data_IF_224277429244
#
_entry.id   IF_224277429244
#
_cell.length_a   1.000
_cell.length_b   1.000
_cell.length_c   1.000
_cell.angle_alpha   90.00
_cell.angle_beta   90.00
_cell.angle_gamma   90.00
#
_symmetry.space_group_name_H-M   'P 1'
#
loop_
_entity.id
_entity.type
_entity.pdbx_description
1 polymer ?
#
# COMPACT_ATOMS: atom_id res chain seq x y z
N UNK A 1 -5.57 0.34 7.82
CA UNK A 1 -4.90 1.66 7.45
C UNK A 1 -4.38 2.20 8.75
N UNK A 2 -5.18 2.21 9.52
CA UNK A 2 -5.19 3.13 11.03
C UNK A 2 -3.85 2.83 11.61
N UNK A 3 -3.26 1.61 11.61
CA UNK A 3 -2.24 1.06 11.95
C UNK A 3 -0.62 2.26 11.21
N UNK A 4 -0.68 1.73 9.86
CA UNK A 4 0.10 2.45 9.34
C UNK A 4 0.68 3.73 9.61
N UNK A 5 -1.01 4.52 9.33
CA UNK A 5 -0.93 5.88 9.63
C UNK A 5 -0.64 6.19 10.98
N UNK A 6 -0.70 5.34 12.23
CA UNK A 6 -0.04 5.59 13.70
C UNK A 6 1.48 5.39 13.54
N UNK A 7 2.16 4.76 13.11
CA UNK A 7 3.44 4.14 12.89
C UNK A 7 3.98 5.12 11.77
N UNK A 8 3.36 5.77 10.72
CA UNK A 8 4.04 7.07 10.06
C UNK A 8 4.32 8.17 10.98
N UNK A 9 3.17 8.72 11.54
CA UNK A 9 3.06 10.05 12.61
C UNK A 9 4.36 9.93 13.62
N UNK A 10 4.80 8.70 14.44
CA UNK A 10 5.99 8.53 15.13
C UNK A 10 7.26 8.60 14.35
N UNK A 11 7.33 7.53 13.52
CA UNK A 11 8.78 8.14 12.42
C UNK A 11 8.74 9.38 11.80
N UNK A 12 7.82 9.76 11.30
CA UNK A 12 8.13 11.10 10.62
C UNK A 12 8.02 12.33 11.89
N UNK A 13 7.88 12.38 12.54
CA UNK A 13 7.85 13.43 13.84
C UNK A 13 6.82 14.35 13.54
N UNK A 14 5.37 14.18 12.94
CA UNK A 14 4.29 14.90 12.27
C UNK A 14 3.92 15.97 13.01
N UNK A 15 4.28 17.16 12.63
CA UNK A 15 3.82 18.49 13.38
C UNK A 15 2.11 18.91 13.77
N UNK A 16 1.76 18.01 12.91
CA UNK A 16 0.20 18.16 13.72
C UNK A 16 -0.25 16.69 14.72
N UNK A 17 0.84 16.50 15.28
CA UNK A 17 0.60 15.84 16.38
C UNK A 17 0.82 14.15 16.24
N UNK A 18 0.32 13.42 16.93
CA UNK A 18 1.03 11.89 17.18
C UNK A 18 -0.25 11.11 16.84
N UNK A 19 -1.55 11.26 16.92
CA UNK A 19 -2.87 10.67 16.22
C UNK A 19 -3.43 11.11 14.82
N UNK A 20 -3.22 9.88 13.90
CA UNK A 20 -3.53 10.18 12.98
C UNK A 20 -5.46 10.54 12.65
N UNK A 21 -5.70 11.47 12.09
CA UNK A 21 -7.32 12.01 12.02
C UNK A 21 -7.33 11.64 10.37
N UNK A 22 -8.84 11.07 10.91
CA UNK A 22 -9.61 10.51 9.34
C UNK A 22 -10.13 11.71 8.89
N UNK A 23 -9.64 12.25 7.46
CA UNK A 23 -9.79 13.34 6.58
C UNK A 23 -10.94 13.01 6.09
N UNK A 24 -12.07 11.46 5.90
CA UNK A 24 -12.71 11.82 5.33
C UNK A 24 -14.37 11.38 6.26
N UNK A 25 -15.24 11.69 5.58
CA UNK A 25 -16.87 11.95 5.90
C UNK A 25 -17.51 10.64 5.70
N UNK A 26 -17.31 9.10 5.10
CA UNK A 26 -18.04 8.40 4.97
C UNK A 26 -16.55 7.02 5.32
N UNK A 27 -17.95 5.92 5.86
CA UNK A 27 -17.03 4.69 5.87
C UNK A 27 -16.70 3.54 4.36
N UNK A 28 -16.48 4.50 3.29
CA UNK A 28 -16.72 3.71 2.42
C UNK A 28 -14.71 3.89 2.01
N UNK A 29 -14.08 4.53 2.36
CA UNK A 29 -12.56 4.50 2.36
C UNK A 29 -12.24 5.38 3.51
N UNK A 30 -10.85 5.25 3.66
CA UNK A 30 -10.74 6.02 5.17
C UNK A 30 -8.72 6.99 4.95
N UNK A 31 -8.60 7.89 4.86
CA UNK A 31 -8.02 8.99 4.13
C UNK A 31 -6.97 9.73 5.49
N UNK A 32 -5.88 9.43 5.64
CA UNK A 32 -4.84 10.09 6.16
C UNK A 32 -3.46 11.03 6.27
N UNK A 33 -3.51 12.00 6.43
CA UNK A 33 -1.92 12.65 5.55
C UNK A 33 -1.63 12.32 7.11
N UNK A 34 -0.28 12.41 7.34
CA UNK A 34 0.54 12.39 7.28
C UNK A 34 1.85 13.10 7.52
N UNK A 35 1.97 14.43 7.43
CA UNK A 35 3.10 14.96 7.08
C UNK A 35 3.41 14.91 5.37
N UNK A 36 4.04 14.24 4.58
CA UNK A 36 4.46 13.93 3.52
C UNK A 36 4.31 13.04 2.42
N UNK A 37 3.11 12.39 3.58
CA UNK A 37 2.48 10.51 3.19
C UNK A 37 1.01 10.83 3.31
N UNK A 38 0.61 10.09 2.37
CA UNK A 38 -0.91 10.17 2.12
C UNK A 38 -1.21 8.34 2.25
N UNK A 39 -2.30 8.01 3.43
CA UNK A 39 -2.34 6.82 3.76
C UNK A 39 -4.01 7.04 3.35
N UNK A 40 -4.28 6.14 2.08
CA UNK A 40 -5.35 5.85 1.98
C UNK A 40 -6.09 4.20 1.63
N UNK A 41 -7.49 3.72 2.63
CA UNK A 41 -7.84 2.96 2.37
C UNK A 41 -9.15 2.25 1.03
N UNK A 42 -8.65 1.51 -0.37
CA UNK A 42 -9.46 1.56 -0.75
C UNK A 42 -9.66 0.51 -1.39
N UNK A 43 -11.35 0.35 -1.65
CA UNK A 43 -12.09 -0.67 -2.00
C UNK A 43 -12.18 -1.14 -3.63
N UNK A 44 -11.89 -2.12 -4.40
CA UNK A 44 -11.88 -2.22 -5.86
C UNK A 44 -13.37 -2.18 -6.04
N UNK A 45 -13.45 -2.09 -7.33
CA UNK A 45 -15.23 -1.55 -7.60
C UNK A 45 -15.53 -1.31 -9.44
N UNK A 46 -14.75 -0.25 -9.60
CA UNK A 46 -14.60 -0.07 -11.48
C UNK A 46 -13.53 -0.87 -11.86
N UNK A 47 -13.79 -1.32 -13.59
CA UNK A 47 -12.93 -1.76 -13.89
C UNK A 47 -12.11 -0.76 -14.91
N UNK A 48 -10.84 -0.57 -15.62
CA UNK A 48 -10.46 -0.03 -16.81
C UNK A 48 -9.25 -0.70 -16.84
N UNK A 49 -9.07 -0.47 -18.43
CA UNK A 49 -7.88 -1.61 -18.88
C UNK A 49 -6.80 -0.34 -19.26
N UNK A 50 -5.96 -0.43 -18.64
CA UNK A 50 -4.44 0.31 -18.91
C UNK A 50 -3.28 -0.45 -18.65
N UNK A 51 -1.56 -0.29 -19.31
CA UNK A 51 -0.73 -0.97 -19.53
C UNK A 51 -0.50 -0.97 -17.64
N UNK A 52 0.15 -1.79 -17.38
CA UNK A 52 0.24 -2.65 -16.00
C UNK A 52 2.09 -2.39 -15.49
N UNK A 53 2.60 -1.17 -16.13
CA UNK A 53 4.52 -1.23 -16.16
C UNK A 53 4.30 -0.32 -14.46
N UNK A 54 5.31 -1.10 -13.58
CA UNK A 54 5.92 -0.90 -12.98
C UNK A 54 7.08 -0.29 -12.97
N UNK A 55 8.16 0.92 -12.14
CA UNK A 55 9.23 1.27 -11.89
C UNK A 55 10.22 0.60 -11.79
N UNK A 56 11.02 -0.32 -12.46
CA UNK A 56 12.05 -1.14 -12.36
C UNK A 56 13.25 -0.59 -11.23
N UNK A 57 13.19 0.84 -11.03
CA UNK A 57 14.30 1.04 -9.97
C UNK A 57 13.47 1.69 -9.02
N UNK A 58 12.37 1.74 -8.83
CA UNK A 58 12.28 2.04 -7.50
C UNK A 58 11.83 0.33 -6.94
N UNK A 59 11.38 -0.91 -7.32
CA UNK A 59 11.42 -1.86 -7.25
C UNK A 59 12.86 -2.19 -6.47
N UNK A 60 14.28 -2.05 -7.50
CA UNK A 60 15.16 -2.34 -7.13
C UNK A 60 15.91 -1.67 -5.50
N UNK A 61 15.12 -0.05 -5.21
CA UNK A 61 15.20 0.70 -4.36
C UNK A 61 14.65 -0.21 -2.98
N UNK A 62 13.59 -0.27 -3.41
CA UNK A 62 12.44 -1.44 -2.22
C UNK A 62 13.42 -2.75 -1.92
N UNK A 63 14.05 -3.73 -2.62
CA UNK A 63 14.48 -4.67 -2.75
C UNK A 63 15.51 -4.49 -2.07
N UNK A 64 16.62 -3.48 -2.02
CA UNK A 64 17.65 -2.75 -1.10
C UNK A 64 17.56 -2.40 0.23
N UNK A 65 16.14 -1.54 0.53
CA UNK A 65 16.08 -1.40 1.70
C UNK A 65 15.63 -2.89 2.78
N UNK A 66 14.69 -3.49 2.22
CA UNK A 66 14.90 -5.06 2.58
C UNK A 66 15.66 -6.09 2.91
N UNK A 67 17.00 -5.77 2.24
CA UNK A 67 18.40 -6.60 2.55
C UNK A 67 18.50 -5.82 3.54
N UNK A 68 18.93 -4.68 3.45
CA UNK A 68 19.58 -3.40 5.06
C UNK A 68 18.78 -4.10 6.16
N UNK A 69 17.11 -4.48 6.09
CA UNK A 69 16.49 -5.17 7.38
C UNK A 69 16.87 -6.44 7.05
N UNK A 70 17.45 -6.84 6.70
CA UNK A 70 17.57 -8.61 7.14
C UNK A 70 16.39 -9.32 7.19
N UNK A 71 15.18 -9.12 5.61
CA UNK A 71 13.88 -9.54 5.44
C UNK A 71 14.12 -9.65 4.01
N UNK A 72 14.05 -10.96 4.16
CA UNK A 72 13.31 -12.27 2.90
C UNK A 72 12.88 -11.51 1.70
N UNK A 73 13.34 -11.20 0.70
CA UNK A 73 12.37 -10.10 -0.32
C UNK A 73 12.73 -10.53 -1.66
N UNK A 74 12.29 -11.03 -2.42
CA UNK A 74 12.37 -11.52 -4.40
C UNK A 74 11.83 -10.14 -5.06
N UNK A 75 12.26 -10.32 -6.20
CA UNK A 75 11.52 -9.14 -6.89
C UNK A 75 10.34 -10.38 -8.22
N UNK A 76 9.29 -10.07 -8.43
CA UNK A 76 8.54 -10.70 -9.28
C UNK A 76 7.57 -10.21 -9.83
N UNK A 77 6.85 -11.51 -10.96
CA UNK A 77 5.07 -10.84 -10.89
C UNK A 77 4.27 -11.39 -10.47
N UNK A 78 3.38 -10.48 -9.82
CA UNK A 78 1.97 -10.34 -9.07
C UNK A 78 0.70 -10.72 -9.88
N UNK A 79 -0.04 -11.94 -10.16
CA UNK A 79 -0.83 -12.34 -10.65
C UNK A 79 -2.11 -11.47 -9.85
N UNK A 80 -2.76 -11.04 -10.62
CA UNK A 80 -4.48 -10.12 -10.01
C UNK A 80 -5.29 -11.46 -10.94
N UNK A 81 -6.48 -11.79 -9.48
CA UNK A 81 -7.32 -12.60 -9.64
C UNK A 81 -8.63 -11.47 -9.41
N UNK A 82 -9.72 -11.87 -9.93
CA UNK A 82 -11.24 -11.48 -10.37
C UNK A 82 -12.04 -11.61 -8.93
N UNK A 83 -11.43 -13.08 -8.14
CA UNK A 83 -12.23 -13.69 -7.17
C UNK A 83 -11.49 -14.29 -6.52
N UNK A 84 -11.73 -14.24 -5.00
CA UNK A 84 -10.97 -15.16 -4.19
C UNK A 84 -10.54 -16.65 -4.23
N UNK A 85 -11.75 -16.92 -4.94
CA UNK A 85 -11.98 -18.41 -4.54
C UNK A 85 -11.88 -19.44 -5.34
N UNK A 86 -12.94 -19.49 -7.24
CA UNK A 86 -12.56 -19.74 -8.11
C UNK A 86 -11.29 -19.22 -9.03
N UNK A 87 -10.92 -18.25 -9.02
CA UNK A 87 -10.27 -17.45 -9.81
C UNK A 87 -8.43 -18.06 -9.20
N UNK A 88 -8.23 -18.38 -7.90
CA UNK A 88 -6.87 -19.07 -7.56
C UNK A 88 -6.57 -20.37 -8.24
N UNK A 89 -7.63 -21.40 -8.48
CA UNK A 89 -7.79 -22.45 -8.27
C UNK A 89 -7.79 -23.13 -10.11
N UNK A 90 -7.93 -22.30 -10.42
CA UNK A 90 -7.81 -22.86 -12.22
C UNK A 90 -5.92 -22.22 -12.52
N UNK A 91 -4.87 -22.25 -11.95
CA UNK A 91 -3.50 -21.55 -12.40
C UNK A 91 -2.84 -22.91 -11.58
N UNK A 92 -3.01 -24.07 -11.14
CA UNK A 92 -2.31 -24.59 -10.39
C UNK A 92 -2.12 -26.04 -11.68
#
# INVERSE_FOLDING_TARGET
>A
MLKLATFLCKQLKNPNGDEPTNLTRTDRYVLYKVSNCICVSICAGQRFEFPTELDDNLAKQLNGICSQLNLSSVIGRTMRCNDFYEGKLLHK
#
